data_IF_201684674430
#
_entry.id   IF_201684674430
#
_cell.length_a   1.000
_cell.length_b   1.000
_cell.length_c   1.000
_cell.angle_alpha   90.00
_cell.angle_beta   90.00
_cell.angle_gamma   90.00
#
_symmetry.space_group_name_H-M   'P 1'
#
loop_
_entity.id
_entity.type
_entity.pdbx_description
1 polymer ?
#
# COMPACT_ATOMS: atom_id res chain seq x y z
N UNK A 1 -16.73 34.64 16.43
CA UNK A 1 -17.22 33.29 15.79
C UNK A 1 -16.32 32.85 14.71
N UNK A 2 -15.09 32.62 14.74
CA UNK A 2 -14.12 32.22 13.88
C UNK A 2 -14.31 31.29 12.38
N UNK A 3 -14.41 31.87 11.45
CA UNK A 3 -14.42 30.89 9.78
C UNK A 3 -13.50 29.91 10.23
N UNK A 4 -13.77 28.60 10.65
CA UNK A 4 -12.70 27.52 10.43
C UNK A 4 -12.40 27.58 8.84
N UNK A 5 -10.60 27.54 8.57
CA UNK A 5 -10.31 27.99 7.60
C UNK A 5 -10.31 26.89 6.50
N UNK A 6 -11.33 26.58 6.00
CA UNK A 6 -11.21 25.14 4.72
C UNK A 6 -10.22 24.74 3.89
N UNK A 7 -9.29 26.07 4.05
CA UNK A 7 -7.72 25.55 3.07
C UNK A 7 -7.05 24.60 4.41
N UNK A 8 -7.10 25.01 5.44
CA UNK A 8 -5.85 24.23 6.22
C UNK A 8 -6.05 23.07 6.45
N UNK A 9 -8.03 22.68 6.90
CA UNK A 9 -8.56 21.19 6.99
C UNK A 9 -8.12 20.20 5.59
N UNK A 10 -7.98 20.61 4.36
CA UNK A 10 -7.77 19.66 3.16
C UNK A 10 -5.94 19.53 3.17
N UNK A 11 -5.82 20.19 3.43
CA UNK A 11 -4.14 20.34 3.44
C UNK A 11 -3.70 19.46 4.44
N UNK A 12 -4.19 19.07 5.80
CA UNK A 12 -4.31 18.14 6.93
C UNK A 12 -4.44 16.52 6.18
N UNK A 13 -5.64 16.35 5.61
CA UNK A 13 -5.91 14.80 5.37
C UNK A 13 -4.90 14.90 4.18
N UNK A 14 -4.51 15.28 3.28
CA UNK A 14 -3.32 15.13 2.36
C UNK A 14 -2.42 14.67 2.70
N UNK A 15 -1.62 15.48 3.86
CA UNK A 15 -0.52 14.85 4.29
C UNK A 15 -0.51 13.86 5.45
N UNK A 16 -1.86 13.57 5.83
CA UNK A 16 -2.10 12.55 6.28
C UNK A 16 -2.43 10.70 5.93
N UNK A 17 -2.97 10.97 4.62
CA UNK A 17 -2.72 10.09 3.62
C UNK A 17 -1.24 9.75 2.87
N UNK A 18 -0.87 10.56 2.74
CA UNK A 18 0.84 10.60 2.20
C UNK A 18 1.62 9.86 3.39
N UNK A 19 1.54 9.94 5.12
CA UNK A 19 2.11 9.40 5.96
C UNK A 19 1.61 8.43 6.23
N UNK A 20 0.25 8.03 5.83
CA UNK A 20 -0.40 6.58 6.32
C UNK A 20 0.36 5.40 4.97
N UNK A 21 0.47 6.12 3.40
CA UNK A 21 0.92 5.42 2.35
C UNK A 21 2.31 4.81 2.62
N UNK A 22 3.09 6.16 3.00
CA UNK A 22 4.71 5.84 3.06
C UNK A 22 5.18 4.81 4.43
N UNK A 23 4.03 4.96 4.94
CA UNK A 23 4.22 3.62 6.63
C UNK A 23 3.50 2.46 6.28
N UNK A 24 2.84 2.54 5.20
CA UNK A 24 2.24 1.22 4.70
C UNK A 24 3.19 0.54 3.90
N UNK A 25 3.81 1.12 2.86
CA UNK A 25 4.60 0.83 1.34
C UNK A 25 5.41 0.31 2.41
N UNK A 26 6.63 0.50 3.35
CA UNK A 26 7.53 -0.18 4.05
C UNK A 26 7.65 -1.48 4.65
N UNK A 27 5.84 -2.29 5.30
CA UNK A 27 6.13 -3.58 5.65
C UNK A 27 5.35 -3.86 4.47
N UNK A 28 4.66 -4.10 2.92
CA UNK A 28 4.44 -4.49 2.25
C UNK A 28 5.41 -4.24 1.12
N UNK A 29 6.46 -3.46 0.99
CA UNK A 29 7.63 -3.66 0.32
C UNK A 29 8.64 -5.53 0.98
N UNK A 30 8.42 -5.07 2.30
CA UNK A 30 9.28 -6.56 3.05
C UNK A 30 8.59 -7.76 2.93
N UNK A 31 6.97 -7.33 2.83
CA UNK A 31 6.36 -9.17 2.71
C UNK A 31 6.15 -9.61 1.52
N UNK A 32 6.08 -8.46 0.11
CA UNK A 32 6.27 -8.54 -1.86
C UNK A 32 7.44 -9.59 -1.60
N UNK A 33 8.68 -9.09 -1.27
CA UNK A 33 10.33 -9.45 -1.05
C UNK A 33 10.25 -10.57 -0.61
N UNK A 34 9.75 -11.25 0.55
CA UNK A 34 10.01 -12.72 1.23
C UNK A 34 8.91 -13.40 0.27
N UNK A 35 7.64 -13.11 -0.30
CA UNK A 35 6.70 -13.54 -1.16
C UNK A 35 7.48 -13.94 -2.46
N UNK A 36 8.03 -13.08 -3.21
CA UNK A 36 9.53 -13.48 -4.28
C UNK A 36 10.36 -14.02 -3.89
N UNK A 37 10.51 -14.31 -3.07
CA UNK A 37 11.70 -15.32 -2.81
C UNK A 37 10.72 -16.88 -2.09
N UNK A 38 10.09 -16.76 -1.81
CA UNK A 38 9.45 -18.33 -1.63
C UNK A 38 8.75 -18.65 -2.76
N UNK A 39 8.63 -17.49 -4.03
CA UNK A 39 7.97 -18.34 -5.27
C UNK A 39 9.12 -18.89 -5.84
N UNK A 40 10.10 -18.90 -5.79
CA UNK A 40 11.33 -19.53 -6.44
C UNK A 40 11.57 -20.88 -5.55
N UNK A 41 10.87 -20.74 -4.60
CA UNK A 41 11.53 -22.45 -3.80
C UNK A 41 10.33 -23.67 -4.72
N UNK A 42 10.82 -24.80 -4.86
CA UNK A 42 10.83 -26.04 -5.48
C UNK A 42 9.81 -27.16 -4.51
N UNK A 43 10.06 -26.63 -3.04
CA UNK A 43 10.08 -27.33 -2.09
C UNK A 43 8.61 -27.15 -1.47
N UNK A 44 7.84 -26.29 -2.21
CA UNK A 44 6.59 -25.66 -1.34
C UNK A 44 5.63 -26.67 -1.28
N UNK A 45 4.51 -27.14 -0.61
CA UNK A 45 3.77 -27.45 -0.52
C UNK A 45 2.47 -27.31 -1.37
N UNK A 46 1.99 -27.65 -2.70
CA UNK A 46 0.84 -27.27 -3.38
C UNK A 46 -0.23 -26.03 -2.36
N UNK A 47 -0.51 -26.54 -1.04
CA UNK A 47 -1.16 -25.90 -0.66
C UNK A 47 -0.65 -24.46 -0.41
N UNK A 48 0.61 -24.40 0.37
CA UNK A 48 1.62 -23.15 0.48
C UNK A 48 1.75 -22.33 -1.08
N UNK A 49 1.82 -23.15 -2.32
CA UNK A 49 2.11 -22.56 -3.22
C UNK A 49 0.70 -21.92 -3.53
N UNK A 50 -0.32 -22.17 -3.02
CA UNK A 50 -1.71 -21.51 -3.24
C UNK A 50 -1.79 -20.72 -2.37
N UNK A 51 -1.64 -20.20 -1.41
CA UNK A 51 -1.97 -19.42 -0.23
C UNK A 51 -0.72 -18.57 -0.51
N UNK A 52 0.63 -18.58 -1.42
CA UNK A 52 1.65 -17.52 -1.38
C UNK A 52 1.56 -16.58 -2.96
N UNK A 53 0.28 -17.42 -3.51
CA UNK A 53 -0.11 -16.54 -5.00
C UNK A 53 -1.16 -15.73 -4.48
N UNK A 54 -2.26 -16.05 -3.72
CA UNK A 54 -3.38 -15.16 -3.22
C UNK A 54 -2.37 -13.91 -2.31
N UNK A 55 -1.59 -14.24 -1.29
CA UNK A 55 -0.77 -13.41 -0.52
C UNK A 55 -0.16 -12.27 -1.70
N UNK A 56 0.86 -12.55 -2.80
CA UNK A 56 1.31 -11.74 -4.15
C UNK A 56 0.34 -10.98 -4.55
N UNK A 57 -0.91 -11.27 -4.81
CA UNK A 57 -2.12 -10.73 -5.38
C UNK A 57 -2.64 -9.55 -4.54
N UNK A 58 -3.28 -10.20 -3.47
CA UNK A 58 -3.73 -9.25 -2.61
C UNK A 58 -2.57 -8.21 -2.05
N UNK A 59 -1.44 -8.27 -1.91
CA UNK A 59 0.04 -7.52 -1.59
C UNK A 59 -0.25 -6.46 -2.79
N UNK A 60 0.15 -7.18 -4.00
CA UNK A 60 -0.03 -6.11 -5.28
C UNK A 60 -1.18 -4.93 -5.57
N UNK A 61 -2.25 -5.68 -5.20
CA UNK A 61 -3.82 -4.82 -5.19
C UNK A 61 -3.68 -3.72 -4.32
N UNK A 62 -2.91 -4.03 -2.94
CA UNK A 62 -3.32 -3.06 -2.39
C UNK A 62 -1.51 -1.89 -2.64
N UNK A 63 -0.96 -2.47 -2.68
CA UNK A 63 0.24 -1.50 -3.56
C UNK A 63 -0.12 -1.06 -4.92
N UNK A 64 -0.94 -1.03 -5.29
CA UNK A 64 -1.75 -0.27 -6.77
C UNK A 64 -2.58 0.68 -5.76
N UNK A 65 -3.69 0.19 -5.07
CA UNK A 65 -4.31 1.14 -4.68
C UNK A 65 -3.61 2.65 -3.92
N UNK A 66 -2.85 2.01 -3.00
CA UNK A 66 -1.82 3.36 -2.08
C UNK A 66 -1.42 3.90 -3.37
N UNK A 67 -0.61 3.56 -4.68
CA UNK A 67 0.04 4.25 -5.45
C UNK A 67 -0.81 5.48 -5.95
N UNK A 68 -1.83 4.49 -7.10
CA UNK A 68 -3.31 5.49 -6.77
C UNK A 68 -3.79 7.00 -5.89
N UNK A 69 -3.48 6.49 -4.58
CA UNK A 69 -3.95 7.62 -3.69
C UNK A 69 -2.87 8.44 -3.33
N UNK A 70 -1.73 8.56 -4.49
CA UNK A 70 -0.61 9.67 -4.44
C UNK A 70 -0.75 10.25 -5.91
N UNK A 71 -2.78 10.15 -6.76
CA UNK A 71 -2.37 10.57 -7.99
C UNK A 71 -3.56 11.82 -7.10
N UNK A 72 -4.40 11.26 -6.29
CA UNK A 72 -5.58 11.94 -5.99
C UNK A 72 -5.49 13.37 -5.52
N UNK A 73 -4.04 13.17 -4.76
CA UNK A 73 -3.17 14.77 -4.16
C UNK A 73 -2.72 15.38 -4.63
N UNK A 74 -2.69 16.96 -5.10
CA UNK A 74 -2.91 17.75 -5.90
C UNK A 74 -2.30 17.53 -7.11
N UNK A 75 -3.16 17.78 -8.27
CA UNK A 75 -3.28 18.09 -9.66
C UNK A 75 -4.54 18.91 -10.09
N UNK A 76 -4.33 20.35 -9.86
CA UNK A 76 -4.81 21.85 -10.60
C UNK A 76 -6.77 21.42 -10.67
#
# INVERSE_FOLDING_TARGET
>A
MGRKNIAQENVNEGACIAQLRHDLMNPLTVVLGYAELLSKRDDLSPDARTQLTKLMLSANDLAAILQKSKEVGCGN
#
